data_IF_612403890404
#
_entry.id   IF_612403890404
#
_cell.length_a   1.000
_cell.length_b   1.000
_cell.length_c   1.000
_cell.angle_alpha   90.00
_cell.angle_beta   90.00
_cell.angle_gamma   90.00
#
_symmetry.space_group_name_H-M   'P 1'
#
loop_
_entity.id
_entity.type
_entity.pdbx_description
1 polymer ?
#
# COMPACT_ATOMS: atom_id res chain seq x y z
N UNK A 1 2.02 -13.41 -12.14
CA UNK A 1 2.29 -12.69 -10.91
C UNK A 1 3.11 -11.43 -11.18
N UNK A 2 4.06 -11.55 -12.10
CA UNK A 2 4.93 -10.43 -12.46
C UNK A 2 4.10 -9.18 -12.77
N UNK A 3 3.00 -9.37 -13.49
CA UNK A 3 2.12 -8.26 -13.85
C UNK A 3 1.52 -7.63 -12.61
N UNK A 4 1.23 -8.45 -11.61
CA UNK A 4 0.65 -7.97 -10.35
C UNK A 4 1.47 -6.81 -9.78
N UNK A 5 2.74 -7.09 -9.51
CA UNK A 5 3.63 -6.07 -8.96
C UNK A 5 3.60 -4.80 -9.80
N UNK A 6 3.50 -4.97 -11.12
CA UNK A 6 3.46 -3.85 -12.04
C UNK A 6 2.24 -2.96 -11.76
N UNK A 7 1.05 -3.54 -11.91
CA UNK A 7 -0.19 -2.81 -11.67
C UNK A 7 -0.21 -2.22 -10.27
N UNK A 8 0.26 -2.99 -9.30
CA UNK A 8 0.29 -2.54 -7.91
C UNK A 8 1.20 -1.33 -7.75
N UNK A 9 2.48 -1.51 -8.07
CA UNK A 9 3.46 -0.44 -7.96
C UNK A 9 2.98 0.81 -8.69
N UNK A 10 2.25 0.61 -9.78
CA UNK A 10 1.73 1.72 -10.58
C UNK A 10 0.65 2.46 -9.81
N UNK A 11 -0.30 1.71 -9.24
CA UNK A 11 -1.39 2.31 -8.47
C UNK A 11 -0.86 3.14 -7.31
N UNK A 12 -0.04 2.52 -6.47
CA UNK A 12 0.54 3.21 -5.32
C UNK A 12 1.40 4.38 -5.75
N UNK A 13 2.16 4.18 -6.83
CA UNK A 13 3.03 5.23 -7.36
C UNK A 13 2.22 6.45 -7.77
N UNK A 14 1.06 6.21 -8.37
CA UNK A 14 0.19 7.28 -8.82
C UNK A 14 -0.39 8.05 -7.63
N UNK A 15 -0.85 7.31 -6.62
CA UNK A 15 -1.43 7.91 -5.43
C UNK A 15 -0.35 8.60 -4.60
N UNK A 16 0.87 8.10 -4.68
CA UNK A 16 1.99 8.66 -3.92
C UNK A 16 2.10 10.16 -4.16
N UNK A 17 1.90 10.57 -5.41
CA UNK A 17 1.98 11.99 -5.77
C UNK A 17 0.67 12.70 -5.46
N UNK A 18 -0.41 11.93 -5.33
CA UNK A 18 -1.71 12.48 -5.02
C UNK A 18 -1.96 12.53 -3.51
N UNK A 19 -0.90 12.37 -2.74
CA UNK A 19 -1.00 12.38 -1.29
C UNK A 19 -2.07 11.41 -0.80
N UNK A 20 -1.91 10.14 -1.15
CA UNK A 20 -2.87 9.12 -0.75
C UNK A 20 -2.16 7.92 -0.13
N UNK A 21 -0.84 8.01 -0.03
CA UNK A 21 -0.04 6.94 0.55
C UNK A 21 0.68 7.41 1.80
N UNK A 22 0.86 6.51 2.75
CA UNK A 22 1.54 6.83 4.01
C UNK A 22 2.55 5.75 4.38
N UNK A 23 3.83 6.08 4.27
CA UNK A 23 4.89 5.13 4.59
C UNK A 23 5.48 5.42 5.97
N UNK A 24 6.19 4.44 6.52
CA UNK A 24 6.80 4.61 7.83
C UNK A 24 6.04 3.87 8.92
N UNK A 25 6.78 3.29 9.86
CA UNK A 25 6.17 2.54 10.96
C UNK A 25 5.06 3.37 11.63
N UNK A 26 5.33 4.64 11.83
CA UNK A 26 4.37 5.54 12.46
C UNK A 26 3.06 5.57 11.68
N UNK A 27 3.16 5.91 10.39
CA UNK A 27 1.99 5.97 9.52
C UNK A 27 1.23 4.65 9.53
N UNK A 28 1.97 3.56 9.64
CA UNK A 28 1.38 2.22 9.65
C UNK A 28 0.47 2.04 10.86
N UNK A 29 1.07 2.10 12.05
CA UNK A 29 0.31 1.95 13.29
C UNK A 29 -0.86 2.92 13.35
N UNK A 30 -0.63 4.13 12.83
CA UNK A 30 -1.66 5.16 12.83
C UNK A 30 -2.79 4.80 11.86
N UNK A 31 -2.42 4.25 10.72
CA UNK A 31 -3.41 3.85 9.71
C UNK A 31 -4.29 2.71 10.22
N UNK A 32 -3.70 1.82 11.01
CA UNK A 32 -4.44 0.68 11.56
C UNK A 32 -5.14 1.07 12.86
N UNK A 33 -4.62 2.10 13.52
CA UNK A 33 -5.20 2.57 14.78
C UNK A 33 -6.39 3.49 14.52
N UNK A 34 -6.16 4.53 13.71
CA UNK A 34 -7.21 5.49 13.37
C UNK A 34 -8.19 4.89 12.38
N UNK A 35 -7.85 3.71 11.86
CA UNK A 35 -8.72 3.05 10.89
C UNK A 35 -8.45 3.51 9.47
N UNK A 36 -7.63 4.54 9.33
CA UNK A 36 -7.31 5.08 8.02
C UNK A 36 -6.24 4.22 7.33
N UNK A 37 -6.65 3.06 6.84
CA UNK A 37 -5.73 2.15 6.16
C UNK A 37 -6.14 1.96 4.71
N UNK A 38 -5.41 1.09 4.00
CA UNK A 38 -5.71 0.83 2.60
C UNK A 38 -4.96 -0.37 2.07
N UNK A 39 -3.65 -0.25 1.97
CA UNK A 39 -2.81 -1.34 1.47
C UNK A 39 -1.42 -1.30 2.09
N UNK A 40 -1.05 -2.39 2.75
CA UNK A 40 0.26 -2.48 3.40
C UNK A 40 1.33 -2.95 2.40
N UNK A 41 2.08 -2.01 1.87
CA UNK A 41 3.13 -2.31 0.91
C UNK A 41 4.42 -2.69 1.63
N UNK A 42 4.82 -3.96 1.50
CA UNK A 42 6.04 -4.45 2.13
C UNK A 42 7.13 -4.73 1.09
N UNK A 43 8.36 -4.40 1.45
CA UNK A 43 9.49 -4.62 0.55
C UNK A 43 9.95 -6.08 0.58
N UNK A 44 9.70 -6.79 -0.51
CA UNK A 44 10.09 -8.19 -0.59
C UNK A 44 11.56 -8.39 -0.28
N UNK A 45 12.37 -7.38 -0.55
CA UNK A 45 13.80 -7.46 -0.31
C UNK A 45 14.12 -7.17 1.15
N UNK A 46 13.31 -6.30 1.77
CA UNK A 46 13.51 -5.95 3.16
C UNK A 46 12.28 -6.29 4.00
N UNK A 47 12.40 -7.35 4.80
CA UNK A 47 11.29 -7.80 5.64
C UNK A 47 11.81 -8.62 6.82
N UNK A 48 12.21 -7.93 7.90
CA UNK A 48 12.73 -8.58 9.10
C UNK A 48 11.65 -9.34 9.86
N UNK A 49 12.03 -9.92 11.00
CA UNK A 49 11.09 -10.67 11.83
C UNK A 49 9.94 -9.79 12.31
N UNK A 50 10.16 -8.47 12.24
CA UNK A 50 9.14 -7.51 12.67
C UNK A 50 7.91 -7.58 11.77
N UNK A 51 8.13 -7.45 10.47
CA UNK A 51 7.04 -7.49 9.50
C UNK A 51 6.52 -8.92 9.32
N UNK A 52 7.44 -9.88 9.39
CA UNK A 52 7.08 -11.28 9.23
C UNK A 52 6.25 -11.78 10.41
N UNK A 53 6.36 -11.08 11.53
CA UNK A 53 5.62 -11.45 12.74
C UNK A 53 4.32 -10.65 12.84
N UNK A 54 4.36 -9.40 12.38
CA UNK A 54 3.19 -8.54 12.42
C UNK A 54 2.23 -8.87 11.28
N UNK A 55 2.77 -9.48 10.22
CA UNK A 55 1.96 -9.85 9.06
C UNK A 55 0.85 -10.82 9.45
N UNK A 56 1.24 -11.95 10.05
CA UNK A 56 0.30 -12.99 10.48
C UNK A 56 -0.54 -12.54 11.68
N UNK A 57 0.03 -11.67 12.50
CA UNK A 57 -0.65 -11.16 13.68
C UNK A 57 -1.74 -10.17 13.29
N UNK A 58 -1.36 -9.13 12.55
CA UNK A 58 -2.30 -8.11 12.12
C UNK A 58 -3.35 -8.70 11.17
N UNK A 59 -2.93 -9.69 10.39
CA UNK A 59 -3.84 -10.35 9.44
C UNK A 59 -4.82 -11.26 10.17
N UNK A 60 -4.30 -12.06 11.10
CA UNK A 60 -5.13 -12.97 11.87
C UNK A 60 -5.94 -12.23 12.92
N UNK A 61 -5.53 -11.00 13.21
CA UNK A 61 -6.22 -10.18 14.20
C UNK A 61 -7.41 -9.46 13.58
N UNK A 62 -7.15 -8.71 12.50
CA UNK A 62 -8.20 -7.97 11.81
C UNK A 62 -8.26 -8.35 10.34
N UNK A 63 -7.14 -8.87 9.82
CA UNK A 63 -7.06 -9.27 8.43
C UNK A 63 -6.99 -8.05 7.51
N UNK A 64 -5.94 -7.26 7.69
CA UNK A 64 -5.74 -6.06 6.89
C UNK A 64 -5.13 -6.40 5.53
N UNK A 65 -5.47 -5.58 4.51
CA UNK A 65 -4.96 -5.77 3.15
C UNK A 65 -3.47 -5.48 3.04
N UNK A 66 -2.65 -6.50 3.26
CA UNK A 66 -1.20 -6.34 3.19
C UNK A 66 -0.65 -7.03 1.94
N UNK A 67 0.16 -6.29 1.18
CA UNK A 67 0.76 -6.83 -0.03
C UNK A 67 2.27 -6.69 -0.01
N UNK A 68 2.96 -7.62 -0.66
CA UNK A 68 4.42 -7.60 -0.72
C UNK A 68 4.90 -7.30 -2.13
N UNK A 69 6.01 -6.57 -2.24
CA UNK A 69 6.58 -6.22 -3.52
C UNK A 69 8.10 -6.17 -3.47
N UNK A 70 8.75 -7.28 -3.87
CA UNK A 70 10.20 -7.39 -3.86
C UNK A 70 10.85 -6.51 -4.93
N UNK A 71 10.92 -5.21 -4.66
CA UNK A 71 11.51 -4.27 -5.61
C UNK A 71 11.77 -2.92 -4.93
N UNK A 72 13.03 -2.68 -4.56
CA UNK A 72 13.40 -1.43 -3.91
C UNK A 72 12.93 -0.23 -4.73
N UNK A 73 13.06 -0.32 -6.05
CA UNK A 73 12.66 0.76 -6.95
C UNK A 73 11.18 1.07 -6.76
N UNK A 74 10.37 0.03 -6.56
CA UNK A 74 8.93 0.20 -6.38
C UNK A 74 8.63 0.79 -5.01
N UNK A 75 9.03 0.08 -3.96
CA UNK A 75 8.80 0.53 -2.60
C UNK A 75 9.30 1.95 -2.39
N UNK A 76 10.45 2.26 -3.01
CA UNK A 76 11.02 3.59 -2.89
C UNK A 76 10.26 4.62 -3.70
N UNK A 77 9.95 4.28 -4.94
CA UNK A 77 9.22 5.19 -5.83
C UNK A 77 7.81 5.45 -5.31
N UNK A 78 7.32 4.54 -4.47
CA UNK A 78 5.99 4.67 -3.90
C UNK A 78 6.02 5.46 -2.60
N UNK A 79 6.90 5.04 -1.69
CA UNK A 79 7.01 5.73 -0.41
C UNK A 79 7.77 7.03 -0.52
N UNK A 80 8.98 6.97 -1.03
CA UNK A 80 9.81 8.17 -1.19
C UNK A 80 11.14 7.83 -1.85
N UNK A 81 11.26 8.17 -3.13
CA UNK A 81 12.49 7.91 -3.88
C UNK A 81 13.71 8.40 -3.12
N UNK A 82 13.54 9.47 -2.34
CA UNK A 82 14.62 10.04 -1.57
C UNK A 82 14.80 9.32 -0.24
N UNK A 83 13.68 8.89 0.34
CA UNK A 83 13.70 8.18 1.61
C UNK A 83 12.84 6.92 1.55
N UNK A 84 13.34 5.90 0.85
CA UNK A 84 12.63 4.62 0.69
C UNK A 84 12.56 3.83 2.00
N UNK A 85 11.57 2.96 2.11
CA UNK A 85 11.40 2.14 3.30
C UNK A 85 10.97 0.72 2.94
N UNK A 86 10.63 -0.06 3.95
CA UNK A 86 10.21 -1.44 3.74
C UNK A 86 8.76 -1.64 4.20
N UNK A 87 8.27 -0.71 5.01
CA UNK A 87 6.89 -0.78 5.50
C UNK A 87 6.10 0.46 5.11
N UNK A 88 5.10 0.28 4.25
CA UNK A 88 4.27 1.38 3.80
C UNK A 88 2.79 1.03 3.92
N UNK A 89 1.96 2.05 4.12
CA UNK A 89 0.52 1.85 4.26
C UNK A 89 -0.24 2.84 3.38
N UNK A 90 -0.80 2.34 2.28
CA UNK A 90 -1.56 3.18 1.37
C UNK A 90 -2.94 3.51 1.93
N UNK A 91 -3.43 4.70 1.62
CA UNK A 91 -4.74 5.14 2.10
C UNK A 91 -5.52 5.83 0.99
N UNK A 92 -6.16 5.03 0.12
CA UNK A 92 -6.95 5.54 -0.99
C UNK A 92 -8.24 6.22 -0.54
N UNK A 93 -8.12 7.46 -0.06
CA UNK A 93 -9.28 8.19 0.41
C UNK A 93 -9.49 9.49 -0.34
N UNK A 94 -10.72 9.72 -0.79
CA UNK A 94 -11.03 10.94 -1.53
C UNK A 94 -12.50 11.32 -1.34
N UNK A 95 -12.73 12.58 -0.98
CA UNK A 95 -14.09 13.07 -0.75
C UNK A 95 -14.72 13.55 -2.07
N UNK A 96 -14.08 14.54 -2.69
CA UNK A 96 -14.58 15.09 -3.94
C UNK A 96 -14.06 14.27 -5.12
N UNK A 97 -12.81 13.86 -5.05
CA UNK A 97 -12.19 13.07 -6.12
C UNK A 97 -12.99 11.79 -6.37
N UNK A 98 -13.69 11.33 -5.35
CA UNK A 98 -14.50 10.12 -5.47
C UNK A 98 -15.45 10.21 -6.64
N UNK A 99 -16.17 11.32 -6.73
CA UNK A 99 -17.12 11.54 -7.81
C UNK A 99 -16.62 12.62 -8.77
N UNK A 100 -15.31 12.86 -8.75
CA UNK A 100 -14.73 13.86 -9.63
C UNK A 100 -13.90 13.26 -10.75
N UNK A 101 -13.73 14.00 -11.83
CA UNK A 101 -12.96 13.53 -12.97
C UNK A 101 -11.46 13.54 -12.65
N UNK A 102 -11.02 12.54 -11.91
CA UNK A 102 -9.62 12.43 -11.54
C UNK A 102 -9.12 10.99 -11.67
N UNK A 103 -7.83 10.79 -11.47
CA UNK A 103 -7.24 9.46 -11.56
C UNK A 103 -7.84 8.52 -10.51
N UNK A 104 -8.48 9.09 -9.51
CA UNK A 104 -9.09 8.31 -8.45
C UNK A 104 -9.94 7.18 -9.03
N UNK A 105 -10.53 7.43 -10.20
CA UNK A 105 -11.37 6.43 -10.86
C UNK A 105 -10.57 5.16 -11.12
N UNK A 106 -9.73 5.19 -12.14
CA UNK A 106 -8.91 4.03 -12.50
C UNK A 106 -8.04 3.60 -11.33
N UNK A 107 -7.51 4.57 -10.59
CA UNK A 107 -6.66 4.29 -9.45
C UNK A 107 -7.38 3.41 -8.43
N UNK A 108 -8.45 3.96 -7.84
CA UNK A 108 -9.23 3.23 -6.86
C UNK A 108 -9.64 1.86 -7.39
N UNK A 109 -10.09 1.82 -8.64
CA UNK A 109 -10.51 0.57 -9.26
C UNK A 109 -9.36 -0.44 -9.27
N UNK A 110 -8.29 -0.10 -9.97
CA UNK A 110 -7.13 -0.97 -10.06
C UNK A 110 -6.62 -1.36 -8.68
N UNK A 111 -6.57 -0.39 -7.79
CA UNK A 111 -6.09 -0.62 -6.43
C UNK A 111 -6.98 -1.64 -5.72
N UNK A 112 -8.27 -1.33 -5.62
CA UNK A 112 -9.23 -2.22 -4.97
C UNK A 112 -9.12 -3.64 -5.53
N UNK A 113 -8.76 -3.74 -6.81
CA UNK A 113 -8.62 -5.04 -7.46
C UNK A 113 -7.42 -5.80 -6.91
N UNK A 114 -6.23 -5.20 -7.06
CA UNK A 114 -5.00 -5.82 -6.59
C UNK A 114 -5.06 -6.08 -5.09
N UNK A 115 -5.52 -5.10 -4.34
CA UNK A 115 -5.63 -5.22 -2.89
C UNK A 115 -6.56 -6.37 -2.50
N UNK A 116 -7.78 -6.33 -3.02
CA UNK A 116 -8.76 -7.38 -2.74
C UNK A 116 -8.18 -8.76 -3.05
N UNK A 117 -7.48 -8.87 -4.17
CA UNK A 117 -6.89 -10.14 -4.57
C UNK A 117 -5.90 -10.63 -3.52
N UNK A 118 -5.04 -9.72 -3.05
CA UNK A 118 -4.05 -10.07 -2.03
C UNK A 118 -4.71 -10.57 -0.76
N UNK A 119 -5.80 -9.90 -0.36
CA UNK A 119 -6.52 -10.29 0.85
C UNK A 119 -7.08 -11.70 0.72
N UNK A 120 -7.86 -11.94 -0.33
CA UNK A 120 -8.44 -13.25 -0.57
C UNK A 120 -7.38 -14.34 -0.60
N UNK A 121 -6.29 -14.07 -1.32
CA UNK A 121 -5.21 -15.03 -1.44
C UNK A 121 -4.23 -14.89 -0.27
#
# INVERSE_FOLDING_TARGET
>A
SKKLNKKVLKTVKKASKAKNVKRGVKEVVKALRKGEKGLVVIAGDISPADVISHIPVLCEDHSVPYIFIPSKQDLGAAGATKRPTSVVFIVPGSNKKKDGKNKEEEYKESFNEVVKEVQAL
#
